data_IF_798809484433
#
_entry.id   IF_798809484433
#
_cell.length_a   1.000
_cell.length_b   1.000
_cell.length_c   1.000
_cell.angle_alpha   90.00
_cell.angle_beta   90.00
_cell.angle_gamma   90.00
#
_symmetry.space_group_name_H-M   'P 1'
#
loop_
_entity.id
_entity.type
_entity.pdbx_description
1 polymer ?
#
# COMPACT_ATOMS: atom_id res chain seq x y z
N UNK A 1 7.97 -16.60 4.40
CA UNK A 1 8.66 -15.47 4.48
C UNK A 1 8.30 -14.28 4.52
N UNK A 2 9.36 -12.97 4.64
CA UNK A 2 9.00 -11.70 4.86
C UNK A 2 8.57 -10.84 3.48
N UNK A 3 7.48 -10.62 3.27
CA UNK A 3 6.86 -9.83 2.14
C UNK A 3 8.18 -8.79 1.57
N UNK A 4 8.34 -8.62 0.38
CA UNK A 4 9.37 -7.85 0.00
C UNK A 4 8.99 -6.85 -0.49
N UNK A 5 9.73 -5.35 -0.70
CA UNK A 5 8.62 -4.19 -1.53
C UNK A 5 8.65 -4.48 -3.19
N UNK A 6 9.34 -5.54 -3.75
CA UNK A 6 8.84 -5.75 -4.89
C UNK A 6 7.44 -6.89 -4.91
N UNK A 7 7.56 -7.59 -4.27
CA UNK A 7 6.00 -8.40 -4.06
C UNK A 7 4.63 -7.68 -4.21
N UNK A 8 4.90 -6.94 -3.28
CA UNK A 8 3.87 -5.60 -2.71
C UNK A 8 3.82 -5.12 -3.73
N UNK A 9 4.72 -4.72 -4.79
CA UNK A 9 4.45 -3.73 -6.11
C UNK A 9 3.63 -4.71 -6.88
N UNK A 10 4.08 -6.17 -7.07
CA UNK A 10 3.65 -7.07 -8.14
C UNK A 10 2.20 -7.45 -7.48
N UNK A 11 1.99 -6.95 -6.32
CA UNK A 11 0.79 -7.98 -6.00
C UNK A 11 -0.25 -6.73 -6.36
N UNK A 12 0.18 -5.08 -5.96
CA UNK A 12 -0.87 -4.13 -5.92
C UNK A 12 -1.13 -3.83 -7.32
N UNK A 13 -0.11 -3.43 -8.44
CA UNK A 13 -0.05 -3.78 -9.59
C UNK A 13 -1.38 -4.60 -10.54
N UNK A 14 -1.25 -6.19 -10.04
CA UNK A 14 -2.14 -7.08 -10.58
C UNK A 14 -3.49 -6.81 -9.61
N UNK A 15 -3.88 -5.99 -8.63
CA UNK A 15 -5.03 -5.60 -7.67
C UNK A 15 -5.06 -4.02 -7.93
N UNK A 16 -4.83 -3.61 -9.55
CA UNK A 16 -5.26 -2.07 -9.90
C UNK A 16 -4.68 -0.57 -9.25
N UNK A 17 -3.51 -1.11 -8.36
CA UNK A 17 -2.77 0.20 -8.10
C UNK A 17 -2.16 0.53 -9.43
N UNK A 18 -1.68 1.68 -9.16
CA UNK A 18 -0.73 2.25 -10.42
C UNK A 18 0.46 3.15 -9.64
N UNK A 19 2.15 2.95 -10.11
CA UNK A 19 2.92 3.28 -9.90
C UNK A 19 3.18 5.00 -10.54
N UNK A 20 3.65 5.29 -9.02
CA UNK A 20 3.63 7.08 -9.91
C UNK A 20 5.25 7.19 -9.98
N UNK A 21 5.30 8.41 -10.34
CA UNK A 21 6.49 9.26 -10.72
C UNK A 21 7.96 9.12 -9.55
N UNK A 22 7.16 8.78 -8.29
CA UNK A 22 7.75 9.12 -7.14
C UNK A 22 8.28 7.61 -6.48
N UNK A 23 7.39 6.42 -7.00
CA UNK A 23 7.82 5.32 -6.61
C UNK A 23 6.87 5.13 -5.43
N UNK A 24 5.61 5.35 -5.34
CA UNK A 24 4.81 5.11 -4.45
C UNK A 24 3.18 4.13 -5.41
N UNK A 25 2.10 3.44 -5.28
CA UNK A 25 1.54 3.42 -5.53
C UNK A 25 0.29 4.02 -5.54
N UNK A 26 -0.56 4.57 -5.94
CA UNK A 26 -1.69 4.71 -6.34
C UNK A 26 -3.12 3.80 -6.90
N UNK A 27 -4.35 4.15 -5.91
CA UNK A 27 -5.51 3.71 -6.76
C UNK A 27 -7.07 4.78 -6.42
N UNK A 28 -7.87 5.00 -7.24
CA UNK A 28 -9.04 5.45 -6.81
C UNK A 28 -9.85 4.65 -5.80
N UNK A 29 -10.62 5.10 -5.37
CA UNK A 29 -11.56 4.45 -4.63
C UNK A 29 -13.05 5.15 -4.35
N UNK A 30 -13.96 5.07 -4.10
CA UNK A 30 -15.09 5.58 -4.01
C UNK A 30 -15.32 6.36 -2.93
N UNK A 31 -14.73 6.14 -2.18
CA UNK A 31 -14.24 7.54 -0.98
C UNK A 31 -12.97 8.54 -1.17
N UNK A 32 -12.14 8.22 -2.28
CA UNK A 32 -10.97 8.98 -2.74
C UNK A 32 -9.92 8.47 -3.16
N UNK A 33 -8.85 9.45 -3.24
CA UNK A 33 -7.38 8.71 -3.80
C UNK A 33 -6.87 8.17 -2.56
N UNK A 34 -6.41 6.93 -2.75
CA UNK A 34 -5.45 6.43 -1.86
C UNK A 34 -3.75 5.87 -2.44
N UNK A 35 -3.17 5.68 -1.42
CA UNK A 35 -1.44 5.60 -1.60
C UNK A 35 -0.99 4.45 -0.69
N UNK A 36 -0.40 3.76 -1.58
CA UNK A 36 0.42 3.24 -0.68
C UNK A 36 2.20 3.73 -1.10
N UNK A 37 2.18 4.13 0.06
CA UNK A 37 3.84 4.86 0.51
C UNK A 37 4.39 3.61 0.47
N UNK A 38 5.10 3.52 -0.33
CA UNK A 38 6.47 2.62 -0.48
C UNK A 38 8.08 3.00 0.13
N UNK A 39 7.95 2.71 1.63
CA UNK A 39 9.41 3.18 2.39
C UNK A 39 10.80 2.04 1.90
N UNK A 40 11.61 2.12 2.47
CA UNK A 40 12.71 1.10 2.90
C UNK A 40 12.29 0.13 3.68
N UNK A 41 11.48 -0.09 4.08
CA UNK A 41 10.85 -1.18 5.55
C UNK A 41 9.84 -1.74 5.60
N UNK A 42 8.81 -0.40 5.22
CA UNK A 42 7.45 -0.40 5.15
C UNK A 42 6.46 -0.09 4.33
N UNK A 43 5.54 -0.34 4.10
CA UNK A 43 4.31 0.26 3.44
C UNK A 43 3.50 0.98 4.59
N UNK A 44 2.80 2.49 3.95
CA UNK A 44 1.52 3.21 4.62
C UNK A 44 0.73 3.31 3.52
N UNK A 45 -0.44 2.60 3.94
CA UNK A 45 -1.75 3.55 2.87
C UNK A 45 -2.27 4.56 3.90
N UNK A 46 -2.41 5.70 2.45
CA UNK A 46 -2.76 6.61 2.64
C UNK A 46 -3.63 7.45 1.91
N UNK A 47 -4.98 7.97 3.08
CA UNK A 47 -5.66 8.45 2.00
C UNK A 47 -5.57 10.00 1.43
N UNK A 48 -5.96 10.81 0.49
CA UNK A 48 -5.81 12.03 0.17
C UNK A 48 -7.09 12.88 0.78
N UNK A 49 -6.34 13.94 1.44
CA UNK A 49 -7.41 15.01 1.87
C UNK A 49 -7.24 16.31 1.23
N UNK A 50 -7.82 17.30 1.84
CA UNK A 50 -7.51 18.82 1.47
C UNK A 50 -6.68 19.19 2.02
N UNK A 51 -6.07 18.81 3.10
CA UNK A 51 -4.94 19.49 3.88
C UNK A 51 -3.52 18.11 3.76
N UNK A 52 -3.69 17.35 2.72
CA UNK A 52 -2.45 16.50 2.00
C UNK A 52 -3.03 15.08 2.38
N UNK A 53 -2.28 14.20 2.71
CA UNK A 53 -2.00 12.60 2.67
C UNK A 53 -1.87 12.10 4.24
N UNK A 54 -3.10 11.70 4.69
CA UNK A 54 -3.13 11.07 6.13
C UNK A 54 -2.95 9.54 5.66
N UNK A 55 -2.61 9.18 7.22
CA UNK A 55 -1.89 8.09 6.85
C UNK A 55 -3.23 6.90 8.19
N UNK A 56 -3.76 6.27 7.14
CA UNK A 56 -4.50 5.42 7.57
C UNK A 56 -4.20 3.98 8.14
N UNK A 57 -3.28 3.21 7.58
CA UNK A 57 -2.36 2.73 8.07
C UNK A 57 -0.95 2.40 7.73
N UNK A 58 -0.40 1.58 8.13
CA UNK A 58 0.79 1.00 7.99
C UNK A 58 0.95 -0.15 8.20
N UNK A 59 2.17 -1.05 7.70
CA UNK A 59 2.83 -2.26 7.96
C UNK A 59 4.46 -2.17 7.37
N UNK A 60 4.98 -2.76 8.41
CA UNK A 60 6.09 -2.83 7.98
C UNK A 60 6.38 -4.82 7.06
N UNK A 61 7.11 -4.45 5.99
CA UNK A 61 7.93 -5.41 5.35
C UNK A 61 7.35 -6.96 6.16
N UNK A 62 8.31 -6.83 6.77
CA UNK A 62 8.46 -8.54 7.45
C UNK A 62 7.04 -8.92 8.16
N UNK A 63 6.26 -8.11 8.48
CA UNK A 63 4.85 -8.70 9.29
C UNK A 63 3.49 -8.37 8.08
N UNK A 64 3.79 -7.98 6.51
CA UNK A 64 3.09 -8.08 5.70
C UNK A 64 3.10 -9.32 4.73
N UNK A 65 1.51 -9.50 4.47
CA UNK A 65 1.42 -10.99 4.03
C UNK A 65 0.22 -11.47 2.92
N UNK A 66 0.15 -11.45 2.49
CA UNK A 66 -0.98 -11.66 1.28
C UNK A 66 -2.40 -13.31 2.32
N UNK A 67 -3.41 -12.92 2.28
CA UNK A 67 -4.11 -13.80 2.62
C UNK A 67 -4.39 -15.01 2.09
N UNK A 68 -5.25 -16.03 1.96
CA UNK A 68 -5.64 -17.10 1.00
C UNK A 68 -6.71 -16.72 -0.09
N UNK A 69 -7.49 -14.99 0.63
CA UNK A 69 -8.18 -14.68 -0.43
C UNK A 69 -7.33 -13.44 -1.33
N UNK A 70 -5.52 -13.65 -1.31
CA UNK A 70 -5.12 -12.80 -2.09
C UNK A 70 -5.57 -11.14 -1.83
N UNK A 71 -5.80 -11.03 -0.27
CA UNK A 71 -6.13 -9.92 0.29
C UNK A 71 -4.64 -9.22 1.35
N UNK A 72 -4.15 -7.86 0.92
CA UNK A 72 -3.15 -7.84 1.61
C UNK A 72 -3.24 -7.52 3.85
N UNK A 73 -2.51 -8.16 3.94
CA UNK A 73 -2.72 -8.43 5.73
C UNK A 73 -1.62 -7.69 6.46
N UNK A 74 -1.51 -7.57 7.64
CA UNK A 74 -0.54 -6.57 8.81
C UNK A 74 -0.26 -5.30 8.58
N UNK A 75 -1.33 -4.59 7.79
CA UNK A 75 -1.64 -3.47 8.28
C UNK A 75 -2.02 -3.09 9.78
N UNK A 76 -1.34 -2.01 10.24
CA UNK A 76 -2.14 -1.32 12.11
C UNK A 76 -2.34 -0.26 11.62
N UNK A 77 -3.02 0.74 12.23
CA UNK A 77 -3.75 2.03 12.40
C UNK A 77 -2.58 2.99 13.13
#
# INVERSE_FOLDING_TARGET
MAMTREELVAWATRNGWQLDRWGHLKKEFDNGTHRLKLSRIAARHELHTPFGWCRIASGYYKNLHLTADDQLAGMTR
#
